data_IF_312734573544
#
_entry.id   IF_312734573544
#
_cell.length_a   1.000
_cell.length_b   1.000
_cell.length_c   1.000
_cell.angle_alpha   90.00
_cell.angle_beta   90.00
_cell.angle_gamma   90.00
#
_symmetry.space_group_name_H-M   'P 1'
#
loop_
_entity.id
_entity.type
_entity.pdbx_description
1 polymer ?
#
# COMPACT_ATOMS: atom_id res chain seq x y z
N UNK A 1 39.85 13.52 45.59
CA UNK A 1 40.26 12.62 45.03
C UNK A 1 39.14 11.92 43.94
N UNK A 2 40.06 11.61 42.87
CA UNK A 2 39.79 11.21 41.26
C UNK A 2 38.08 10.09 41.77
N UNK A 3 37.81 10.73 40.29
CA UNK A 3 37.77 10.63 38.95
C UNK A 3 36.40 10.29 37.98
N UNK A 4 37.24 11.29 36.61
CA UNK A 4 36.22 11.80 35.99
C UNK A 4 36.04 11.00 34.70
N UNK A 5 35.37 9.68 34.44
CA UNK A 5 35.30 8.74 33.13
C UNK A 5 34.85 9.45 31.94
N UNK A 6 36.23 9.59 31.16
CA UNK A 6 36.23 10.03 29.56
C UNK A 6 36.12 8.76 28.98
N UNK A 7 35.17 9.13 27.57
CA UNK A 7 35.35 8.55 26.28
C UNK A 7 35.13 8.94 24.92
N UNK A 8 36.78 8.95 24.54
CA UNK A 8 37.19 9.55 23.25
C UNK A 8 36.20 9.09 22.26
N UNK A 9 36.20 10.01 20.87
CA UNK A 9 35.40 10.14 20.03
C UNK A 9 36.28 10.59 18.41
N UNK A 10 36.80 9.91 17.63
CA UNK A 10 37.10 10.32 16.48
C UNK A 10 38.52 11.19 16.45
N UNK A 11 39.90 10.18 15.62
CA UNK A 11 40.24 10.62 14.46
C UNK A 11 41.47 10.36 14.02
N UNK A 12 41.41 9.12 12.90
CA UNK A 12 42.82 8.77 12.47
C UNK A 12 42.61 8.59 11.01
N UNK A 13 43.52 8.73 10.42
CA UNK A 13 43.97 8.76 8.90
C UNK A 13 43.40 10.24 8.19
N UNK A 14 44.79 11.25 7.97
CA UNK A 14 45.82 10.87 6.89
C UNK A 14 45.36 11.72 5.97
N UNK A 15 46.53 13.00 6.01
CA UNK A 15 46.57 14.00 4.73
C UNK A 15 47.10 13.55 3.38
N UNK A 16 46.67 14.48 2.38
CA UNK A 16 47.50 14.26 1.23
C UNK A 16 46.74 15.86 0.36
N UNK A 17 47.74 16.38 0.62
CA UNK A 17 47.45 18.27 -0.63
C UNK A 17 48.45 17.77 -1.94
N UNK A 18 47.93 18.01 -3.07
CA UNK A 18 48.92 18.74 -4.21
C UNK A 18 47.77 19.24 -5.35
N UNK A 19 47.56 20.88 -5.17
CA UNK A 19 47.64 21.56 -5.99
C UNK A 19 46.74 21.32 -7.72
N UNK A 20 45.86 21.49 -8.10
CA UNK A 20 45.27 22.23 -9.02
C UNK A 20 46.53 22.28 -10.24
N UNK A 21 46.63 21.58 -11.19
CA UNK A 21 46.91 22.67 -12.37
C UNK A 21 46.10 21.50 -13.83
N UNK A 22 45.52 22.60 -14.29
CA UNK A 22 45.22 22.24 -16.00
C UNK A 22 46.28 22.08 -16.80
N UNK A 23 45.57 21.11 -17.82
CA UNK A 23 46.83 20.74 -18.79
C UNK A 23 45.97 19.59 -19.72
N UNK A 24 45.48 19.85 -21.18
CA UNK A 24 44.95 18.95 -21.88
C UNK A 24 45.45 18.20 -22.45
N UNK A 25 45.01 17.19 -23.46
CA UNK A 25 45.33 16.10 -24.05
C UNK A 25 45.66 14.73 -23.58
N UNK A 26 45.24 13.74 -23.95
CA UNK A 26 45.66 12.54 -25.14
C UNK A 26 44.14 11.86 -25.40
N UNK A 27 43.75 11.65 -26.67
CA UNK A 27 42.94 10.58 -27.40
C UNK A 27 43.79 9.60 -27.09
N UNK A 28 43.11 8.14 -27.04
CA UNK A 28 43.17 7.05 -27.68
C UNK A 28 41.97 6.09 -27.45
N UNK A 29 41.63 5.91 -28.79
CA UNK A 29 40.12 5.28 -28.83
C UNK A 29 40.47 3.63 -28.49
N UNK A 30 39.81 3.48 -27.51
CA UNK A 30 40.39 1.61 -27.44
C UNK A 30 38.37 1.33 -27.48
N UNK A 31 37.86 0.89 -28.90
CA UNK A 31 36.21 0.32 -28.94
C UNK A 31 36.39 -0.42 -28.14
N UNK A 32 35.09 -0.40 -26.94
CA UNK A 32 34.26 -1.59 -26.40
C UNK A 32 33.44 -1.70 -27.46
N UNK A 33 33.82 -3.08 -27.77
CA UNK A 33 32.51 -3.98 -28.39
C UNK A 33 31.30 -3.71 -28.10
N UNK A 34 30.23 -2.94 -28.55
CA UNK A 34 28.39 -3.12 -27.97
C UNK A 34 27.93 -4.41 -27.84
N UNK A 35 28.37 -5.46 -26.71
CA UNK A 35 27.32 -6.33 -26.49
C UNK A 35 25.91 -5.96 -26.60
N UNK A 36 25.36 -6.34 -27.51
CA UNK A 36 23.95 -6.06 -27.33
C UNK A 36 23.31 -7.17 -26.71
N UNK A 37 22.27 -6.62 -25.72
CA UNK A 37 21.44 -7.36 -24.73
C UNK A 37 20.47 -7.75 -26.07
N UNK A 38 20.36 -9.50 -26.26
CA UNK A 38 19.53 -9.91 -27.05
C UNK A 38 18.55 -9.27 -26.89
N UNK A 39 17.16 -8.35 -27.34
CA UNK A 39 15.86 -8.22 -26.91
C UNK A 39 14.96 -9.13 -26.49
N UNK A 40 14.87 -10.01 -26.22
CA UNK A 40 13.59 -10.68 -25.05
C UNK A 40 12.51 -9.76 -25.70
N UNK A 41 12.13 -10.22 -26.77
CA UNK A 41 10.80 -10.14 -27.51
C UNK A 41 9.75 -10.35 -25.85
N UNK A 42 9.29 -9.29 -25.51
CA UNK A 42 7.74 -9.17 -24.80
C UNK A 42 6.48 -10.10 -25.17
N UNK A 43 6.71 -11.24 -25.13
CA UNK A 43 5.01 -12.06 -26.15
C UNK A 43 4.18 -11.28 -24.48
N UNK A 44 3.15 -10.60 -25.20
CA UNK A 44 2.55 -9.83 -24.77
C UNK A 44 1.70 -10.91 -25.00
N UNK A 45 1.15 -11.61 -24.16
CA UNK A 45 -0.28 -12.43 -24.25
C UNK A 45 -1.07 -11.78 -23.61
N UNK A 46 -1.45 -10.54 -24.24
CA UNK A 46 -2.85 -10.00 -23.93
C UNK A 46 -3.88 -10.60 -23.93
N UNK A 47 -4.59 -11.77 -23.46
CA UNK A 47 -5.78 -12.34 -23.47
C UNK A 47 -6.62 -11.64 -22.71
N UNK A 48 -6.44 -10.17 -22.79
CA UNK A 48 -7.49 -8.90 -22.40
C UNK A 48 -8.81 -9.24 -23.62
N UNK A 49 -9.98 -9.84 -22.64
CA UNK A 49 -11.12 -10.19 -23.11
C UNK A 49 -11.36 -8.73 -23.36
N UNK A 50 -11.79 -8.29 -24.62
CA UNK A 50 -12.12 -6.66 -25.19
C UNK A 50 -13.28 -6.05 -24.41
N UNK A 51 -14.01 -7.43 -23.66
CA UNK A 51 -15.15 -6.52 -23.66
C UNK A 51 -15.39 -6.45 -22.02
N UNK A 52 -13.98 -6.70 -20.95
CA UNK A 52 -13.93 -6.18 -19.34
C UNK A 52 -13.43 -4.91 -19.82
N UNK A 53 -14.18 -3.92 -18.59
CA UNK A 53 -13.96 -2.78 -18.83
C UNK A 53 -13.04 -2.97 -16.99
N UNK A 54 -11.58 -3.13 -17.26
CA UNK A 54 -10.59 -2.82 -15.98
C UNK A 54 -10.39 -1.02 -16.30
N UNK A 55 -10.07 -0.89 -15.23
CA UNK A 55 -9.86 0.84 -15.03
C UNK A 55 -8.37 0.52 -14.35
N UNK A 56 -7.60 1.75 -14.73
CA UNK A 56 -5.98 1.71 -14.46
C UNK A 56 -5.99 3.09 -14.56
N UNK A 57 -5.31 3.48 -13.10
CA UNK A 57 -5.25 5.21 -13.20
C UNK A 57 -4.25 5.61 -11.76
N UNK A 58 -3.57 6.64 -11.90
CA UNK A 58 -2.74 7.09 -10.90
C UNK A 58 -3.10 8.11 -9.97
N UNK A 59 -3.46 7.72 -8.57
CA UNK A 59 -4.48 8.66 -7.50
C UNK A 59 -3.91 9.44 -7.27
N UNK A 60 -4.48 10.69 -6.76
CA UNK A 60 -3.63 12.00 -6.83
C UNK A 60 -2.29 12.17 -5.65
N UNK A 61 -2.40 10.87 -4.70
CA UNK A 61 -1.22 10.85 -3.89
C UNK A 61 0.06 9.75 -4.76
N UNK A 62 -0.31 9.97 -6.49
CA UNK A 62 0.89 9.24 -6.34
C UNK A 62 1.06 7.48 -6.99
N UNK A 63 0.15 7.06 -5.86
CA UNK A 63 -0.14 5.18 -6.06
C UNK A 63 -0.96 5.12 -7.23
N UNK A 64 -0.42 4.02 -7.82
CA UNK A 64 -1.13 3.24 -8.73
C UNK A 64 -1.98 2.19 -8.29
N UNK A 65 -3.42 2.53 -9.22
CA UNK A 65 -4.99 1.83 -8.80
C UNK A 65 -5.17 1.45 -9.99
N UNK A 66 -5.79 -0.20 -9.68
CA UNK A 66 -6.64 -0.68 -10.48
C UNK A 66 -7.78 -1.44 -9.86
N UNK A 67 -8.78 -1.35 -10.76
CA UNK A 67 -10.35 -1.74 -10.59
C UNK A 67 -10.68 -3.15 -11.50
N UNK A 68 -11.29 -4.19 -10.78
CA UNK A 68 -11.49 -5.53 -11.60
C UNK A 68 -12.85 -5.92 -11.38
N UNK A 69 -13.70 -5.49 -11.79
CA UNK A 69 -15.19 -6.09 -11.52
C UNK A 69 -14.91 -7.96 -11.93
N UNK A 70 -16.34 -8.14 -10.93
CA UNK A 70 -16.31 -9.79 -10.46
C UNK A 70 -17.77 -9.82 -10.93
N UNK A 71 -17.93 -10.82 -11.77
CA UNK A 71 -19.01 -10.75 -12.75
C UNK A 71 -19.99 -11.82 -11.53
N UNK A 72 -21.02 -11.55 -11.10
CA UNK A 72 -22.06 -12.72 -10.38
C UNK A 72 -23.35 -12.94 -11.02
N UNK A 73 -23.64 -14.11 -10.89
CA UNK A 73 -24.75 -14.03 -11.95
C UNK A 73 -26.12 -13.46 -10.93
N UNK A 74 -27.07 -12.89 -11.57
CA UNK A 74 -28.43 -12.47 -11.44
C UNK A 74 -28.67 -13.46 -10.55
N UNK A 75 -29.84 -13.24 -9.38
CA UNK A 75 -30.54 -13.84 -7.82
C UNK A 75 -31.29 -12.45 -7.49
N UNK A 76 -32.33 -12.16 -8.29
CA UNK A 76 -33.60 -11.16 -7.79
C UNK A 76 -32.99 -10.18 -7.08
N UNK A 77 -32.12 -9.36 -7.64
CA UNK A 77 -31.53 -8.06 -7.32
C UNK A 77 -30.70 -8.20 -5.45
N UNK A 78 -30.41 -9.21 -5.60
CA UNK A 78 -29.82 -9.63 -4.00
C UNK A 78 -28.30 -10.22 -4.53
N UNK A 79 -27.67 -9.48 -5.30
CA UNK A 79 -26.40 -9.72 -5.84
C UNK A 79 -25.27 -8.99 -5.62
N UNK A 80 -24.43 -8.98 -4.72
CA UNK A 80 -23.52 -7.71 -4.37
C UNK A 80 -22.62 -7.84 -5.97
N UNK A 81 -22.27 -6.69 -5.56
CA UNK A 81 -21.67 -5.38 -6.43
C UNK A 81 -19.77 -6.04 -6.14
N UNK A 82 -19.40 -6.78 -6.28
CA UNK A 82 -18.05 -7.50 -5.82
C UNK A 82 -16.97 -6.70 -7.19
N UNK A 83 -16.05 -6.01 -6.39
CA UNK A 83 -14.51 -6.17 -7.29
C UNK A 83 -13.31 -6.31 -6.79
N UNK A 84 -12.53 -6.76 -7.25
CA UNK A 84 -11.11 -6.55 -6.49
C UNK A 84 -10.59 -5.09 -6.89
N UNK A 85 -10.08 -4.85 -6.36
CA UNK A 85 -9.23 -3.40 -5.88
C UNK A 85 -7.68 -3.50 -5.86
N UNK A 86 -6.64 -3.05 -6.46
CA UNK A 86 -5.46 -2.96 -6.32
C UNK A 86 -4.84 -1.60 -5.57
N UNK A 87 -4.31 -1.54 -5.13
CA UNK A 87 -3.58 -0.17 -4.54
C UNK A 87 -1.70 -0.10 -4.08
N UNK A 88 -0.97 0.20 -4.98
CA UNK A 88 0.51 0.02 -4.45
C UNK A 88 0.25 0.61 -3.24
N UNK A 89 -0.19 2.15 -2.89
CA UNK A 89 0.31 2.52 -1.61
C UNK A 89 -0.50 1.43 -0.16
N UNK A 90 -0.93 0.03 -0.38
CA UNK A 90 -1.40 -0.59 0.35
C UNK A 90 -0.66 -1.72 0.06
N UNK A 91 0.61 -2.18 -0.24
CA UNK A 91 1.56 -3.33 -0.39
C UNK A 91 1.91 -3.66 1.00
N UNK A 92 2.22 -2.82 1.89
CA UNK A 92 2.56 -3.10 2.97
C UNK A 92 1.41 -2.68 3.98
N UNK A 93 0.22 -3.24 3.70
CA UNK A 93 -0.95 -3.16 4.61
C UNK A 93 -1.24 -4.78 5.14
N UNK A 94 -1.54 -4.74 6.31
CA UNK A 94 -1.96 -5.99 7.12
C UNK A 94 -3.43 -5.65 7.67
N UNK A 95 -4.44 -6.37 7.59
CA UNK A 95 -5.74 -6.22 8.34
C UNK A 95 -6.78 -7.59 7.99
N UNK A 96 -7.74 -6.85 8.27
CA UNK A 96 -8.96 -7.72 7.78
C UNK A 96 -9.78 -7.24 6.57
N UNK A 97 -9.02 -6.94 5.81
CA UNK A 97 -9.09 -5.89 4.63
C UNK A 97 -8.34 -6.63 3.56
N UNK A 98 -6.59 -6.85 4.19
CA UNK A 98 -5.98 -7.39 3.03
C UNK A 98 -5.61 -9.00 2.55
N UNK A 99 -6.67 -9.30 3.14
CA UNK A 99 -6.93 -10.74 2.62
C UNK A 99 -6.22 -12.19 1.36
N UNK A 100 -6.73 -10.72 0.63
CA UNK A 100 -6.30 -11.55 -1.03
C UNK A 100 -4.86 -11.44 -1.57
N UNK A 101 -4.28 -10.89 -0.65
CA UNK A 101 -2.73 -10.67 -0.95
C UNK A 101 -2.17 -9.04 -1.17
N UNK A 102 -0.95 -8.35 -0.73
CA UNK A 102 -0.74 -7.24 -0.87
C UNK A 102 -1.36 -6.33 -1.91
N UNK A 103 -1.61 -5.31 -1.32
CA UNK A 103 -2.27 -4.48 -1.97
C UNK A 103 -3.40 -4.62 -2.82
N UNK A 104 -4.00 -5.85 -2.48
CA UNK A 104 -5.08 -6.44 -3.19
C UNK A 104 -6.23 -6.20 -2.08
N UNK A 105 -7.69 -5.99 -2.35
CA UNK A 105 -8.91 -5.78 -1.73
C UNK A 105 -10.30 -6.43 -2.15
N UNK A 106 -10.92 -7.08 -1.87
CA UNK A 106 -12.37 -7.46 -2.43
C UNK A 106 -13.07 -6.72 -1.63
N UNK A 107 -13.82 -5.94 -2.83
CA UNK A 107 -14.73 -4.75 -2.25
C UNK A 107 -16.55 -5.21 -2.59
N UNK A 108 -17.31 -4.65 -1.78
CA UNK A 108 -18.78 -4.71 -2.43
C UNK A 108 -19.12 -5.73 -1.03
N UNK A 109 -19.00 -6.33 -0.06
CA UNK A 109 -19.06 -7.06 0.95
C UNK A 109 -19.26 -6.06 2.38
N UNK A 110 -20.44 -6.02 2.98
CA UNK A 110 -20.67 -5.47 4.12
C UNK A 110 -19.42 -5.62 5.39
N UNK A 111 -18.84 -4.55 6.00
CA UNK A 111 -18.61 -5.27 7.29
C UNK A 111 -18.64 -4.42 8.56
N UNK A 112 -18.57 -5.16 9.62
CA UNK A 112 -18.23 -4.81 11.00
C UNK A 112 -16.66 -4.58 11.36
N UNK A 113 -16.01 -2.90 11.44
CA UNK A 113 -15.15 -3.15 12.09
C UNK A 113 -15.39 -2.73 13.41
N UNK A 114 -14.06 -3.46 14.40
CA UNK A 114 -14.38 -2.62 15.76
C UNK A 114 -12.21 -1.40 15.89
N UNK A 115 -12.98 -0.81 16.36
CA UNK A 115 -11.51 0.49 16.47
C UNK A 115 -11.67 1.26 17.84
N UNK A 116 -10.00 1.58 18.47
CA UNK A 116 -10.49 2.37 19.40
C UNK A 116 -10.94 3.70 19.56
N UNK A 117 -11.64 4.50 20.42
CA UNK A 117 -11.67 6.14 19.98
C UNK A 117 -11.22 6.63 18.50
N UNK A 118 -9.85 6.54 18.28
CA UNK A 118 -9.18 7.30 17.76
C UNK A 118 -9.19 6.89 16.55
N UNK A 119 -9.80 5.30 15.75
CA UNK A 119 -9.47 4.46 15.33
C UNK A 119 -8.59 3.76 14.66
N UNK A 120 -7.88 3.80 15.78
CA UNK A 120 -6.74 2.62 15.82
C UNK A 120 -7.08 1.55 15.70
N UNK A 121 -5.68 0.34 16.31
CA UNK A 121 -5.69 -1.08 16.79
C UNK A 121 -6.82 -1.04 18.10
N UNK A 122 -7.86 -1.82 18.18
CA UNK A 122 -9.14 -2.18 19.29
C UNK A 122 -8.28 -2.49 20.81
N UNK A 123 -8.78 -1.59 21.73
CA UNK A 123 -8.44 -2.18 23.34
C UNK A 123 -9.06 -3.72 23.41
N UNK A 124 -10.32 -3.89 22.56
CA UNK A 124 -10.95 -5.27 22.67
C UNK A 124 -11.59 -5.26 24.36
N UNK A 125 -11.78 -3.99 24.84
CA UNK A 125 -12.98 -3.70 26.15
C UNK A 125 -14.08 -3.05 25.39
N UNK A 126 -14.77 -2.63 26.49
CA UNK A 126 -16.34 -1.83 26.46
C UNK A 126 -15.82 -0.07 25.62
N UNK A 127 -14.30 0.61 26.11
CA UNK A 127 -14.30 1.61 25.28
C UNK A 127 -14.43 2.01 23.50
N UNK A 128 -14.24 0.54 22.73
CA UNK A 128 -14.30 0.76 21.71
C UNK A 128 -15.07 0.98 21.13
N UNK A 129 -15.19 1.54 19.80
CA UNK A 129 -16.83 1.66 18.86
C UNK A 129 -16.61 0.44 17.73
N UNK A 130 -17.38 0.46 17.27
CA UNK A 130 -17.66 -0.55 16.17
C UNK A 130 -18.52 0.32 15.27
N UNK A 131 -18.14 -0.04 13.20
CA UNK A 131 -18.79 0.52 12.35
C UNK A 131 -18.94 -0.56 11.64
N UNK A 132 -20.19 0.05 10.88
CA UNK A 132 -21.04 -0.73 9.44
C UNK A 132 -19.48 0.14 8.49
N UNK A 133 -19.22 -0.63 7.52
CA UNK A 133 -19.20 0.22 6.44
C UNK A 133 -18.10 1.46 6.58
N UNK A 134 -17.97 1.96 7.62
CA UNK A 134 -16.92 3.44 7.90
C UNK A 134 -17.85 4.05 8.50
N UNK A 135 -18.97 4.18 9.14
CA UNK A 135 -20.17 4.73 9.83
C UNK A 135 -20.36 4.15 11.47
N UNK A 136 -20.13 4.94 11.99
CA UNK A 136 -20.61 4.40 13.61
C UNK A 136 -21.71 4.09 13.49
N UNK A 137 -21.21 2.24 14.36
CA UNK A 137 -22.93 1.87 15.07
C UNK A 137 -23.17 2.80 16.28
N UNK A 138 -24.13 3.24 16.70
CA UNK A 138 -25.18 3.41 18.32
C UNK A 138 -25.97 2.32 18.47
N UNK A 139 -25.37 2.42 19.90
CA UNK A 139 -26.36 1.46 20.26
C UNK A 139 -28.10 1.74 20.61
N UNK A 140 -28.71 0.94 20.05
CA UNK A 140 -30.19 1.13 20.07
C UNK A 140 -30.69 1.25 21.39
N UNK A 141 -31.07 2.36 21.74
CA UNK A 141 -31.98 2.33 23.21
C UNK A 141 -32.70 1.21 23.14
N UNK A 142 -33.22 0.85 24.60
CA UNK A 142 -34.30 -0.67 24.50
C UNK A 142 -35.88 0.59 24.54
N UNK A 143 -36.63 -0.05 24.26
CA UNK A 143 -37.91 1.21 23.97
C UNK A 143 -38.77 0.08 25.50
N UNK A 144 -38.57 0.54 26.15
CA UNK A 144 -39.46 0.11 27.17
C UNK A 144 -41.28 0.29 27.27
N UNK A 145 -41.73 -1.11 26.58
CA UNK A 145 -43.23 -1.47 25.95
C UNK A 145 -43.77 -0.66 27.41
N UNK A 146 -44.17 0.32 27.76
CA UNK A 146 -45.19 0.93 28.38
C UNK A 146 -46.78 0.15 27.63
N UNK A 147 -46.90 -0.65 28.43
CA UNK A 147 -48.43 -1.20 28.14
C UNK A 147 -49.33 -0.52 28.89
N UNK A 148 -50.32 0.22 27.95
CA UNK A 148 -51.18 0.96 28.43
C UNK A 148 -52.35 -0.08 28.42
N UNK A 149 -52.75 -0.14 29.87
CA UNK A 149 -53.80 -0.75 30.32
C UNK A 149 -55.41 0.07 30.38
#
# INVERSE_FOLDING_TARGET
MFSKYSRDHHLAGQASGHKLKAVFLTALCAAMVFNSPASVALENDTSVSPDKTYTQHTSSFGALTQKVPIEVPQYHGLEPSLSLSYSSSRVNSYGSEDVIGAGWRLNGLSRIKRGSPGMGTPFFNELDNYYMDGERLLTCQKADKQSAG
#
